data_IF_788155362271
#
_entry.id   IF_788155362271
#
_cell.length_a   1.000
_cell.length_b   1.000
_cell.length_c   1.000
_cell.angle_alpha   90.00
_cell.angle_beta   90.00
_cell.angle_gamma   90.00
#
_symmetry.space_group_name_H-M   'P 1'
#
loop_
_entity.id
_entity.type
_entity.pdbx_description
1 polymer ?
#
# COMPACT_ATOMS: atom_id res chain seq x y z
N UNK A 1 -3.25 -8.80 10.44
CA UNK A 1 -3.34 -7.40 11.17
C UNK A 1 -4.02 -6.41 10.18
N UNK A 2 -4.87 -5.41 11.08
CA UNK A 2 -5.27 -4.21 10.75
C UNK A 2 -4.77 -3.08 11.06
N UNK A 3 -4.54 -1.93 10.35
CA UNK A 3 -4.42 -0.60 11.59
C UNK A 3 -5.83 -0.09 11.33
N UNK A 4 -6.13 0.32 12.80
CA UNK A 4 -6.95 1.34 12.96
C UNK A 4 -7.54 2.40 12.85
N UNK A 5 -6.04 2.93 12.02
CA UNK A 5 -6.42 4.58 11.47
C UNK A 5 -7.09 4.19 9.82
N UNK A 6 -7.15 3.17 9.71
CA UNK A 6 -7.67 2.73 8.35
C UNK A 6 -9.28 2.46 7.84
N UNK A 7 -9.84 3.10 8.25
CA UNK A 7 -11.65 3.19 8.23
C UNK A 7 -11.94 2.95 6.63
N UNK A 8 -11.41 2.73 5.65
CA UNK A 8 -11.58 2.59 4.10
C UNK A 8 -11.12 1.44 3.45
N UNK A 9 -11.69 0.48 4.22
CA UNK A 9 -11.42 -1.18 3.57
C UNK A 9 -12.85 -1.97 2.78
N UNK A 10 -12.31 -2.44 2.12
CA UNK A 10 -13.68 -3.54 1.69
C UNK A 10 -13.82 -4.79 2.24
N UNK A 11 -15.39 -4.53 2.19
CA UNK A 11 -15.74 -6.00 3.07
C UNK A 11 -14.86 -7.14 2.62
N UNK A 12 -14.59 -8.10 3.17
CA UNK A 12 -13.24 -9.35 3.11
C UNK A 12 -11.99 -8.93 2.58
N UNK A 13 -11.76 -8.14 2.90
CA UNK A 13 -10.26 -7.63 2.43
C UNK A 13 -9.33 -9.05 2.91
N UNK A 14 -9.44 -8.84 4.22
CA UNK A 14 -8.60 -9.66 5.02
C UNK A 14 -8.63 -11.25 4.32
N UNK A 15 -10.52 -11.40 3.85
CA UNK A 15 -9.90 -12.54 3.90
C UNK A 15 -9.59 -12.88 2.62
N UNK A 16 -9.45 -11.99 1.53
CA UNK A 16 -9.11 -11.99 0.41
C UNK A 16 -7.29 -12.02 0.40
N UNK A 17 -6.69 -11.57 1.79
CA UNK A 17 -5.47 -11.46 1.82
C UNK A 17 -4.75 -13.06 1.90
N UNK A 18 -5.67 -13.52 2.99
CA UNK A 18 -5.69 -15.16 3.88
C UNK A 18 -5.58 -15.87 3.08
N UNK A 19 -6.48 -15.68 1.67
CA UNK A 19 -7.05 -17.06 0.35
C UNK A 19 -5.59 -16.57 -0.30
N UNK A 20 -5.44 -15.32 -0.59
CA UNK A 20 -3.93 -15.28 -1.67
C UNK A 20 -2.75 -16.00 -1.08
N UNK A 21 -2.68 -15.71 0.19
CA UNK A 21 -1.14 -16.50 0.90
C UNK A 21 -1.88 -17.96 1.17
N UNK A 22 -2.91 -18.38 1.24
CA UNK A 22 -3.20 -19.84 1.15
C UNK A 22 -2.77 -20.29 0.18
N UNK A 23 -3.62 -20.01 -1.14
CA UNK A 23 -3.32 -20.31 -2.45
C UNK A 23 -1.52 -20.41 -2.90
N UNK A 24 -0.43 -19.77 -2.36
CA UNK A 24 0.92 -19.84 -2.69
C UNK A 24 1.49 -20.02 -1.11
N UNK A 25 1.80 -20.96 -1.52
CA UNK A 25 2.57 -21.87 -0.12
C UNK A 25 4.32 -20.91 -0.28
N UNK A 26 4.89 -20.47 -1.44
CA UNK A 26 6.06 -19.83 -1.51
C UNK A 26 6.19 -18.50 -1.17
N UNK A 27 4.38 -17.39 -0.51
CA UNK A 27 4.56 -16.33 -0.35
C UNK A 27 4.67 -15.92 1.21
N UNK A 28 5.60 -15.05 1.58
CA UNK A 28 5.91 -14.94 3.37
C UNK A 28 4.76 -14.13 3.56
N UNK A 29 3.93 -13.11 2.77
CA UNK A 29 3.27 -12.31 3.53
C UNK A 29 2.34 -11.36 2.01
N UNK A 30 0.83 -11.47 2.36
CA UNK A 30 -0.19 -10.74 1.26
C UNK A 30 -1.05 -9.25 2.31
N UNK A 31 -0.80 -8.10 1.60
CA UNK A 31 -0.97 -7.00 2.07
C UNK A 31 -1.58 -6.26 0.95
N UNK A 32 -2.92 -5.15 1.64
CA UNK A 32 -3.56 -4.58 1.17
C UNK A 32 -2.84 -2.94 0.60
N UNK A 33 -3.54 -2.45 -0.08
CA UNK A 33 -2.87 -0.86 -1.00
C UNK A 33 -3.78 -0.57 -2.38
N UNK A 34 -3.24 0.34 -2.74
CA UNK A 34 -3.69 0.98 -4.19
C UNK A 34 -2.92 0.91 -5.06
N UNK A 35 -2.81 0.68 -6.29
CA UNK A 35 -1.59 1.05 -7.80
C UNK A 35 -2.15 2.23 -7.86
N UNK A 36 -0.79 3.35 -7.39
CA UNK A 36 -0.78 4.64 -7.88
C UNK A 36 0.53 5.46 -8.50
N UNK A 37 0.36 5.47 -9.88
CA UNK A 37 1.57 5.51 -10.45
C UNK A 37 1.90 7.04 -10.14
N UNK A 38 0.62 8.05 -9.88
CA UNK A 38 0.86 9.33 -9.25
C UNK A 38 2.07 9.89 -9.09
N UNK A 39 2.42 8.96 -7.89
CA UNK A 39 3.26 8.94 -7.04
C UNK A 39 4.72 8.08 -6.68
N UNK A 40 4.06 7.29 -8.56
CA UNK A 40 5.78 6.43 -8.72
C UNK A 40 6.95 7.15 -8.38
N UNK A 41 7.50 6.07 -7.57
CA UNK A 41 9.30 6.55 -7.15
C UNK A 41 10.03 7.17 -8.43
N UNK A 42 9.71 7.20 -9.50
CA UNK A 42 10.69 7.95 -10.62
C UNK A 42 10.17 8.87 -10.90
N UNK A 43 8.75 9.79 -9.74
CA UNK A 43 8.05 10.59 -10.37
C UNK A 43 8.55 11.70 -9.07
N UNK A 44 8.19 11.23 -8.03
CA UNK A 44 8.69 11.86 -6.86
C UNK A 44 10.15 12.36 -6.87
N UNK A 45 10.52 13.43 -6.21
CA UNK A 45 11.61 14.30 -6.38
C UNK A 45 12.05 14.39 -4.29
N UNK A 46 13.78 14.51 -4.30
CA UNK A 46 14.08 14.80 -3.17
C UNK A 46 14.03 16.11 -3.34
N UNK A 47 13.50 17.06 -1.95
CA UNK A 47 14.01 18.28 -1.65
C UNK A 47 15.27 18.43 -1.41
N UNK A 48 16.48 19.02 -2.01
CA UNK A 48 17.81 19.37 -1.41
C UNK A 48 17.85 20.34 -0.59
N UNK A 49 19.12 20.75 0.30
CA UNK A 49 19.21 21.97 0.98
C UNK A 49 19.43 23.18 0.49
N UNK A 50 19.53 23.23 -0.98
CA UNK A 50 19.67 24.31 -1.63
C UNK A 50 18.23 24.52 -2.47
N UNK A 51 16.99 23.59 -2.41
CA UNK A 51 15.69 23.85 -2.67
C UNK A 51 15.44 23.30 -4.03
N UNK A 52 16.63 22.32 -4.46
CA UNK A 52 16.95 22.09 -5.92
C UNK A 52 16.06 20.74 -5.40
N UNK A 53 15.82 20.35 -6.99
CA UNK A 53 15.12 18.83 -6.78
C UNK A 53 15.94 17.79 -7.05
N UNK A 54 16.61 16.66 -6.86
CA UNK A 54 16.89 15.58 -7.29
C UNK A 54 16.21 13.96 -7.69
N UNK A 55 16.41 13.37 -7.64
CA UNK A 55 15.58 11.99 -7.82
C UNK A 55 16.01 11.15 -6.53
N UNK A 56 14.68 10.13 -5.97
CA UNK A 56 15.13 9.25 -5.10
C UNK A 56 15.83 8.03 -5.68
N UNK A 57 15.99 7.89 -6.82
CA UNK A 57 16.97 6.67 -7.38
C UNK A 57 17.22 6.89 -8.76
N UNK A 58 18.18 6.47 -9.12
CA UNK A 58 18.70 6.02 -10.45
C UNK A 58 17.67 5.70 -11.60
N UNK A 59 16.69 6.83 -12.48
CA UNK A 59 16.28 6.81 -13.88
C UNK A 59 17.09 5.48 -15.05
N UNK A 60 16.63 4.58 -15.73
CA UNK A 60 17.12 4.60 -16.37
C UNK A 60 17.13 5.37 -17.80
N UNK A 61 17.88 5.63 -18.95
CA UNK A 61 17.76 6.37 -20.25
C UNK A 61 16.30 5.66 -20.71
N UNK A 62 15.55 6.75 -21.16
CA UNK A 62 14.45 6.54 -21.97
C UNK A 62 13.22 5.97 -21.17
N UNK A 63 13.11 5.86 -20.28
CA UNK A 63 11.72 5.52 -19.21
C UNK A 63 10.84 6.87 -19.43
N UNK A 64 9.54 6.49 -20.15
CA UNK A 64 8.35 7.89 -20.17
C UNK A 64 8.54 8.62 -19.08
N UNK A 65 7.56 9.99 -19.17
CA UNK A 65 7.59 10.65 -18.31
C UNK A 65 5.61 10.42 -18.50
N UNK A 66 4.97 9.77 -18.89
CA UNK A 66 4.00 9.51 -19.20
C UNK A 66 3.82 8.07 -18.37
N UNK A 67 2.57 8.64 -17.04
CA UNK A 67 2.38 7.46 -15.88
C UNK A 67 1.68 6.83 -16.28
N UNK A 68 1.21 6.03 -17.40
CA UNK A 68 0.29 5.17 -18.06
C UNK A 68 1.43 4.21 -18.35
N UNK A 69 2.40 4.60 -18.59
CA UNK A 69 3.24 3.88 -19.81
C UNK A 69 4.77 3.14 -18.76
N UNK A 70 4.85 3.68 -17.10
CA UNK A 70 5.46 3.09 -16.13
C UNK A 70 5.07 2.04 -15.80
N UNK A 71 5.99 1.41 -14.83
CA UNK A 71 5.56 -0.10 -14.11
C UNK A 71 5.03 0.31 -12.80
N UNK A 72 3.42 -0.58 -12.69
CA UNK A 72 2.86 -0.31 -11.63
C UNK A 72 3.35 0.17 -10.51
N UNK A 73 3.44 0.67 -9.79
CA UNK A 73 3.50 1.52 -8.50
C UNK A 73 2.33 1.06 -7.08
N UNK A 74 2.83 -0.12 -6.40
CA UNK A 74 1.78 -0.24 -5.37
C UNK A 74 2.14 0.18 -4.26
N UNK A 75 1.01 1.11 -3.63
CA UNK A 75 1.54 1.84 -2.29
C UNK A 75 0.85 1.36 -1.09
N UNK A 76 1.41 0.70 -0.04
CA UNK A 76 0.50 -0.38 0.99
C UNK A 76 -0.29 0.80 1.95
N UNK A 77 -1.49 0.72 2.41
CA UNK A 77 -2.69 1.08 2.68
C UNK A 77 -2.75 1.44 4.46
N UNK A 78 -1.75 0.04 5.12
CA UNK A 78 -2.06 -0.38 6.26
C UNK A 78 -3.38 -1.10 6.44
N UNK A 79 -4.27 -1.24 5.46
CA UNK A 79 -5.72 -1.82 5.98
C UNK A 79 -5.50 -2.97 6.46
N UNK A 80 -5.00 -4.15 5.76
CA UNK A 80 -4.83 -5.74 5.85
C UNK A 80 -3.85 -6.05 5.62
N UNK A 81 -3.27 -6.86 6.26
CA UNK A 81 -1.92 -8.01 6.35
C UNK A 81 -2.10 -9.19 6.67
N UNK A 82 -2.24 -10.08 5.60
CA UNK A 82 -1.93 -11.56 6.44
C UNK A 82 -0.40 -11.96 6.35
N UNK A 83 0.13 -12.11 7.04
CA UNK A 83 1.58 -12.94 7.34
C UNK A 83 1.84 -14.44 7.46
N UNK A 84 2.89 -15.34 6.99
CA UNK A 84 3.21 -16.59 7.86
C UNK A 84 4.14 -16.32 8.67
N UNK A 85 3.88 -16.57 9.86
CA UNK A 85 4.58 -16.17 11.70
C UNK A 85 5.87 -17.44 10.73
N UNK A 86 5.94 -18.15 10.87
CA UNK A 86 7.52 -19.06 10.38
C UNK A 86 8.02 -18.58 9.81
N UNK A 87 7.55 -17.41 8.88
CA UNK A 87 8.71 -16.72 7.79
C UNK A 87 8.94 -15.39 7.99
N UNK A 88 7.71 -14.56 8.92
CA UNK A 88 8.02 -13.27 9.01
C UNK A 88 8.72 -12.83 10.29
N UNK A 89 9.09 -13.73 11.41
CA UNK A 89 9.69 -13.72 12.76
C UNK A 89 10.52 -14.86 13.05
N UNK A 90 11.66 -14.54 13.33
CA UNK A 90 12.21 -12.95 13.31
C UNK A 90 12.22 -12.02 12.29
N UNK A 91 11.85 -10.98 12.11
CA UNK A 91 11.76 -10.04 10.95
C UNK A 91 13.37 -9.88 10.08
N UNK A 92 12.99 -11.06 9.00
CA UNK A 92 14.43 -10.84 7.63
C UNK A 92 14.26 -10.34 6.70
N UNK A 93 12.95 -9.94 6.44
CA UNK A 93 12.34 -9.52 4.76
C UNK A 93 13.18 -8.21 4.35
N UNK A 94 12.19 -7.55 3.50
CA UNK A 94 12.95 -6.55 2.94
C UNK A 94 12.74 -5.15 3.36
N UNK A 95 13.38 -4.38 3.50
CA UNK A 95 13.53 -2.69 3.70
C UNK A 95 12.25 -2.22 2.95
N UNK A 96 11.51 -0.94 4.01
CA UNK A 96 11.59 -0.58 5.31
C UNK A 96 10.98 -1.37 6.55
N UNK A 97 10.01 -2.56 5.76
CA UNK A 97 8.86 -3.60 6.36
C UNK A 97 9.60 -5.18 6.70
N UNK A 98 10.69 -5.09 7.09
CA UNK A 98 11.34 -6.28 6.91
C UNK A 98 10.08 -7.34 7.13
N UNK A 99 9.39 -7.33 8.79
CA UNK A 99 8.22 -8.34 8.95
C UNK A 99 7.65 -8.65 7.65
N UNK A 100 7.66 -8.18 6.66
CA UNK A 100 6.96 -8.60 5.74
C UNK A 100 7.49 -9.90 4.65
N UNK A 101 8.41 -10.60 4.68
CA UNK A 101 9.46 -10.98 4.21
C UNK A 101 9.92 -10.73 2.91
N UNK A 102 10.24 -11.66 2.30
CA UNK A 102 11.02 -11.42 0.52
C UNK A 102 9.99 -11.42 -0.60
N UNK A 103 8.89 -12.45 -0.23
CA UNK A 103 7.69 -12.64 -1.14
C UNK A 103 6.83 -12.49 -0.59
N UNK A 104 5.99 -11.08 -1.16
CA UNK A 104 4.84 -10.11 -0.16
C UNK A 104 4.23 -10.55 -1.64
N UNK A 105 3.37 -10.75 -1.73
CA UNK A 105 1.70 -10.32 -2.28
C UNK A 105 0.85 -9.58 -2.08
N UNK A 106 0.37 -9.16 -3.26
CA UNK A 106 -0.81 -7.77 -2.90
C UNK A 106 -2.60 -7.88 -3.03
N UNK A 107 -3.42 -7.48 -2.63
CA UNK A 107 -4.79 -7.42 -2.98
C UNK A 107 -4.95 -5.91 -2.98
N UNK A 108 -5.69 -5.50 -4.64
CA UNK A 108 -6.23 -3.80 -4.19
C UNK A 108 -7.18 -3.48 -3.58
N UNK A 109 -6.71 -2.61 -2.55
CA UNK A 109 -7.93 -1.79 -1.92
C UNK A 109 -8.34 -0.31 -2.32
N UNK A 110 -9.22 -0.12 -3.36
CA UNK A 110 -10.03 0.63 -3.94
C UNK A 110 -10.70 1.92 -3.00
N UNK A 111 -9.46 3.07 -2.78
CA UNK A 111 -9.71 4.11 -1.71
C UNK A 111 -9.81 4.20 -0.08
N UNK A 112 -8.18 2.54 -0.65
CA UNK A 112 -7.88 2.91 0.75
C UNK A 112 -7.29 4.20 1.36
N UNK A 113 -7.28 4.59 2.92
CA UNK A 113 -6.98 5.93 2.89
C UNK A 113 -6.89 5.48 4.59
N UNK A 114 -5.51 5.85 4.91
CA UNK A 114 -5.17 6.51 6.62
C UNK A 114 -5.72 7.13 7.01
N UNK A 115 -6.34 7.64 8.24
CA UNK A 115 -6.60 8.64 8.95
C UNK A 115 -5.44 8.89 9.30
N UNK A 116 -4.64 10.30 8.89
CA UNK A 116 -3.59 11.36 9.65
C UNK A 116 -4.35 13.00 10.26
N UNK A 117 -5.88 13.32 9.85
CA UNK A 117 -6.07 14.81 9.44
C UNK A 117 -7.26 14.73 9.69
N UNK A 118 -8.02 15.90 10.49
CA UNK A 118 -9.94 16.00 10.63
C UNK A 118 -9.93 15.58 9.14
N UNK A 119 -9.63 16.01 7.39
CA UNK A 119 -10.06 15.98 6.30
C UNK A 119 -9.93 14.87 5.95
N UNK A 120 -9.31 13.71 6.71
CA UNK A 120 -9.06 11.91 6.42
C UNK A 120 -10.43 11.43 7.08
N UNK A 121 -10.85 12.40 7.78
CA UNK A 121 -12.28 11.49 8.59
C UNK A 121 -13.60 12.09 8.08
N UNK A 122 -13.62 13.21 7.54
CA UNK A 122 -14.70 13.49 6.46
C UNK A 122 -14.48 12.68 5.09
N UNK A 123 -13.24 12.44 4.62
CA UNK A 123 -13.16 11.96 3.59
C UNK A 123 -13.25 10.30 3.54
N UNK A 124 -12.93 9.76 5.11
CA UNK A 124 -13.39 8.07 5.52
C UNK A 124 -15.42 8.64 5.67
N UNK A 125 -15.92 9.42 6.01
CA UNK A 125 -17.32 9.29 6.44
C UNK A 125 -18.09 9.53 5.19
N UNK A 126 -17.75 10.34 3.77
CA UNK A 126 -18.29 10.23 2.54
C UNK A 126 -17.58 8.59 1.58
N UNK A 127 -16.29 8.02 2.07
CA UNK A 127 -16.16 6.56 1.83
C UNK A 127 -17.36 6.11 2.47
N UNK A 128 -17.57 5.66 3.23
CA UNK A 128 -18.33 4.94 4.20
C UNK A 128 -19.89 5.31 4.13
N UNK A 129 -20.23 6.14 3.59
CA UNK A 129 -21.66 6.97 3.37
C UNK A 129 -21.94 6.36 1.78
N UNK A 130 -20.88 6.80 0.85
CA UNK A 130 -21.50 5.58 -0.56
C UNK A 130 -21.57 4.40 -0.56
N UNK A 131 -21.41 3.76 0.57
CA UNK A 131 -21.49 2.22 1.22
C UNK A 131 -22.44 1.67 1.27
N UNK A 132 -23.57 2.89 1.96
CA UNK A 132 -24.82 2.89 2.48
C UNK A 132 -24.59 2.26 3.93
N UNK A 133 -22.93 2.67 4.21
CA UNK A 133 -22.68 2.49 6.10
C UNK A 133 -22.82 4.13 6.61
N UNK A 134 -24.23 3.74 7.32
CA UNK A 134 -24.72 5.17 8.16
C UNK A 134 -23.89 5.62 9.35
N UNK A 135 -23.87 6.41 10.05
CA UNK A 135 -23.67 7.06 11.53
C UNK A 135 -24.87 6.18 11.95
N UNK A 136 -24.51 5.81 13.34
CA UNK A 136 -25.12 5.20 14.26
C UNK A 136 -26.07 6.71 15.55
#
# INVERSE_FOLDING_TARGET
SMHCNCGTHAPGLLDACVEKLLADPTADSCVSGVIDNSHHPYRVKKVMEDGSLENWLPIPRGVSNNRQALTPSFVLDGAARALRVSRCFPPEGQEPFRVLGNRVLFVENPGGLDVHSEDDVILTERYLLRRGILPV
#
